data_IF_277392250904
#
_entry.id   IF_277392250904
#
_cell.length_a   1.000
_cell.length_b   1.000
_cell.length_c   1.000
_cell.angle_alpha   90.00
_cell.angle_beta   90.00
_cell.angle_gamma   90.00
#
_symmetry.space_group_name_H-M   'P 1'
#
loop_
_entity.id
_entity.type
_entity.pdbx_description
1 polymer ?
#
# COMPACT_ATOMS: atom_id res chain seq x y z
N UNK A 1 6.37 6.33 15.76
CA UNK A 1 6.35 5.10 14.38
C UNK A 1 5.51 3.99 14.23
N UNK A 2 5.00 3.67 13.33
CA UNK A 2 3.73 2.93 13.33
C UNK A 2 4.30 1.22 13.16
N UNK A 3 4.03 -0.20 14.13
CA UNK A 3 4.45 -1.18 13.76
C UNK A 3 3.18 -1.53 12.92
N UNK A 4 3.17 -2.27 11.83
CA UNK A 4 2.68 -2.41 10.52
C UNK A 4 2.61 -4.19 11.00
N UNK A 5 1.21 -4.34 10.78
CA UNK A 5 0.98 -5.73 10.47
C UNK A 5 0.95 -6.48 9.23
N UNK A 6 -0.01 -5.81 8.24
CA UNK A 6 -0.41 -6.03 7.05
C UNK A 6 -0.08 -4.40 5.96
N UNK A 7 -0.04 -4.95 4.85
CA UNK A 7 0.46 -3.82 3.92
C UNK A 7 -0.70 -4.42 2.60
N UNK A 8 -1.15 -3.78 1.87
CA UNK A 8 -1.86 -3.69 0.35
C UNK A 8 -1.52 -2.88 -0.43
N UNK A 9 -1.23 -3.51 -1.65
CA UNK A 9 -1.12 -2.61 -2.82
C UNK A 9 -1.54 -3.44 -4.12
N UNK A 10 -2.54 -2.74 -5.02
CA UNK A 10 -2.86 -2.67 -6.09
C UNK A 10 -1.88 -3.83 -7.21
N UNK A 11 -2.39 -4.93 -7.37
CA UNK A 11 -1.90 -5.73 -8.63
C UNK A 11 -1.41 -5.43 -9.66
N UNK A 12 -2.09 -4.48 -10.16
CA UNK A 12 -1.59 -3.46 -11.25
C UNK A 12 -0.27 -3.06 -11.26
N UNK A 13 0.38 -2.53 -9.90
CA UNK A 13 1.74 -1.92 -9.88
C UNK A 13 2.74 -2.77 -10.22
N UNK A 14 2.55 -3.99 -10.63
CA UNK A 14 3.72 -4.89 -10.48
C UNK A 14 3.69 -4.28 -12.57
N UNK A 15 2.50 -4.49 -13.21
CA UNK A 15 2.91 -4.34 -14.50
C UNK A 15 3.20 -2.64 -15.03
N UNK A 16 2.79 -1.78 -14.40
CA UNK A 16 2.23 -0.27 -14.60
C UNK A 16 3.67 0.53 -13.69
N UNK A 17 3.56 0.33 -12.69
CA UNK A 17 5.07 0.43 -11.65
C UNK A 17 5.78 -0.04 -10.90
N UNK A 18 6.67 -0.82 -11.62
CA UNK A 18 7.43 -1.68 -10.96
C UNK A 18 8.74 -0.88 -10.01
N UNK A 19 8.99 -0.26 -10.16
CA UNK A 19 9.90 0.86 -9.57
C UNK A 19 9.48 1.00 -8.06
N UNK A 20 8.26 1.57 -7.98
CA UNK A 20 7.75 1.88 -6.79
C UNK A 20 7.54 0.43 -5.97
N UNK A 21 7.39 -0.58 -6.95
CA UNK A 21 7.03 -1.96 -6.26
C UNK A 21 7.90 -2.08 -5.22
N UNK A 22 9.02 -2.28 -6.14
CA UNK A 22 10.73 -2.25 -5.30
C UNK A 22 11.03 -1.32 -3.95
N UNK A 23 10.68 -0.57 -4.44
CA UNK A 23 10.79 0.48 -3.76
C UNK A 23 10.29 -0.19 -2.03
N UNK A 24 8.50 0.04 -2.48
CA UNK A 24 8.17 -0.68 -1.23
C UNK A 24 8.70 -2.04 -0.95
N UNK A 25 9.04 -2.98 -1.76
CA UNK A 25 9.40 -3.90 -1.39
C UNK A 25 11.13 -3.97 -0.65
N UNK A 26 11.66 -2.94 -0.61
CA UNK A 26 13.48 -2.48 0.12
C UNK A 26 12.52 -2.18 1.65
N UNK A 27 11.30 -1.92 1.65
CA UNK A 27 11.20 -1.14 2.82
C UNK A 27 10.38 -1.99 3.94
N UNK A 28 9.68 -3.29 3.56
CA UNK A 28 8.26 -3.74 3.90
C UNK A 28 8.50 -5.17 2.98
N UNK A 29 9.08 -6.14 4.43
CA UNK A 29 9.05 -7.09 3.91
C UNK A 29 7.62 -8.19 2.81
N UNK A 30 6.47 -8.01 3.46
CA UNK A 30 5.63 -8.88 3.59
C UNK A 30 4.47 -7.78 2.38
N UNK A 31 3.67 -7.84 1.62
CA UNK A 31 3.12 -7.14 0.79
C UNK A 31 1.81 -8.35 0.35
N UNK A 32 0.58 -7.78 0.75
CA UNK A 32 -0.21 -8.78 0.14
C UNK A 32 -0.91 -7.70 -1.38
N UNK A 33 -1.54 -8.56 -2.30
CA UNK A 33 -1.54 -7.62 -3.82
C UNK A 33 -3.36 -7.75 -4.09
N UNK A 34 -3.67 -7.28 -3.99
CA UNK A 34 -5.27 -7.00 -4.35
C UNK A 34 -5.89 -6.33 -5.86
N UNK A 35 -7.07 -6.04 -6.34
CA UNK A 35 -7.38 -5.24 -7.47
C UNK A 35 -6.95 -3.91 -6.86
N UNK A 36 -6.80 -2.97 -7.85
CA UNK A 36 -7.24 -1.36 -7.50
C UNK A 36 -8.14 -1.37 -6.55
N UNK A 37 -9.48 -1.89 -7.63
CA UNK A 37 -10.69 -1.79 -7.23
C UNK A 37 -11.18 -2.03 -5.62
N UNK A 38 -10.95 -3.06 -5.10
CA UNK A 38 -10.62 -3.62 -3.96
C UNK A 38 -9.78 -2.87 -3.01
N UNK A 39 -8.87 -2.35 -3.39
CA UNK A 39 -8.26 -1.50 -2.45
C UNK A 39 -8.92 0.24 -2.48
N UNK A 40 -9.43 0.33 -3.61
CA UNK A 40 -10.56 1.66 -3.12
C UNK A 40 -11.42 1.23 -2.28
N UNK A 41 -12.20 0.14 -2.47
CA UNK A 41 -13.21 0.13 -1.31
C UNK A 41 -12.60 -0.03 -0.22
N UNK A 42 -11.38 -0.50 0.35
CA UNK A 42 -10.54 -0.96 1.57
C UNK A 42 -10.26 0.38 1.54
N UNK A 43 -9.75 1.49 1.39
CA UNK A 43 -9.28 2.77 1.22
C UNK A 43 -10.35 4.07 2.02
N UNK A 44 -11.72 3.22 2.12
CA UNK A 44 -12.74 3.86 2.74
C UNK A 44 -12.84 3.89 4.41
N UNK A 45 -12.63 2.64 4.69
CA UNK A 45 -12.29 2.36 6.02
C UNK A 45 -11.06 3.02 6.90
N UNK A 46 -10.24 3.47 6.08
CA UNK A 46 -9.15 3.80 6.92
C UNK A 46 -8.84 4.83 7.75
N UNK A 47 -8.57 4.56 8.45
CA UNK A 47 -8.76 6.04 9.50
C UNK A 47 -8.03 7.10 9.59
N UNK A 48 -6.89 7.37 7.94
CA UNK A 48 -6.31 8.52 7.71
C UNK A 48 -5.78 7.78 6.30
N UNK A 49 -6.22 9.23 5.11
CA UNK A 49 -5.32 8.88 4.06
C UNK A 49 -4.55 10.11 3.92
N UNK A 50 -3.22 10.17 3.69
CA UNK A 50 -2.03 10.64 3.42
C UNK A 50 -1.92 10.70 2.07
N UNK A 51 -2.27 11.74 1.42
CA UNK A 51 -1.90 12.05 0.11
C UNK A 51 -0.80 12.65 -0.29
N UNK A 52 -0.10 12.32 -1.02
CA UNK A 52 0.96 13.01 -1.69
C UNK A 52 1.25 13.47 -2.70
N UNK A 53 2.73 14.18 -3.44
CA UNK A 53 2.59 14.56 -4.60
C UNK A 53 2.99 13.28 -5.51
N UNK A 54 2.81 12.17 -5.65
CA UNK A 54 3.15 11.25 -6.34
C UNK A 54 2.16 11.52 -7.71
N UNK A 55 2.91 11.19 -8.59
CA UNK A 55 1.86 11.12 -9.83
C UNK A 55 1.77 10.07 -10.72
N UNK A 56 2.84 8.93 -10.17
CA UNK A 56 3.05 7.44 -10.89
C UNK A 56 2.05 6.28 -10.52
N UNK A 57 1.29 5.85 -11.74
CA UNK A 57 0.65 5.17 -11.73
C UNK A 57 0.50 4.18 -10.27
N UNK A 58 -0.78 3.77 -9.53
CA UNK A 58 -0.83 2.65 -8.86
C UNK A 58 -0.04 2.59 -7.50
N UNK A 59 0.74 4.06 -7.39
CA UNK A 59 1.48 4.20 -6.51
C UNK A 59 0.70 4.49 -5.05
N UNK A 60 -0.22 3.83 -4.79
CA UNK A 60 -1.12 3.49 -3.50
C UNK A 60 -0.65 2.56 -2.41
N UNK A 61 -0.68 2.65 -1.25
CA UNK A 61 -0.60 0.96 -0.07
C UNK A 61 -1.50 1.98 0.91
N UNK A 62 -1.87 0.26 1.21
CA UNK A 62 -2.64 0.80 2.85
C UNK A 62 -1.44 0.23 3.90
N UNK A 63 -1.77 0.37 5.27
CA UNK A 63 -0.83 0.10 6.32
C UNK A 63 -1.96 0.00 7.25
N UNK A 64 -2.08 -1.67 7.71
CA UNK A 64 -2.93 -2.12 9.00
C UNK A 64 -1.92 -1.59 10.25
N UNK A 65 -1.96 -0.77 11.23
CA UNK A 65 -1.23 -1.16 12.97
C UNK A 65 -1.79 -2.12 13.35
N UNK A 66 -0.78 -2.93 13.88
CA UNK A 66 -0.41 -4.03 14.81
C UNK A 66 -0.60 -3.41 15.70
N UNK A 67 -0.48 -4.35 16.97
CA UNK A 67 -0.69 -3.47 18.34
C UNK A 67 1.26 -3.73 19.26
N UNK A 68 1.59 -2.59 19.74
CA UNK A 68 3.20 -2.90 20.36
C UNK A 68 2.88 -3.18 21.49
N UNK A 69 3.11 -4.32 22.29
CA UNK A 69 3.09 -5.04 23.41
C UNK A 69 4.37 -5.86 24.06
#
# INVERSE_FOLDING_TARGET
ELQIEEAYVAKEIKEKNPQTLNLISSIIEEVKFISHEELKELSKQARAIIRTGECSPYANIILISGVLF
#
